data_IF_290887938534
#
_entry.id   IF_290887938534
#
_cell.length_a   1.000
_cell.length_b   1.000
_cell.length_c   1.000
_cell.angle_alpha   90.00
_cell.angle_beta   90.00
_cell.angle_gamma   90.00
#
_symmetry.space_group_name_H-M   'P 1'
#
loop_
_entity.id
_entity.type
_entity.pdbx_description
1 polymer ?
#
# COMPACT_ATOMS: atom_id res chain seq x y z
N UNK A 1 5.31 1.35 14.19
CA UNK A 1 3.94 0.92 12.79
C UNK A 1 5.36 0.79 12.07
N UNK A 2 4.17 -0.07 10.82
CA UNK A 2 5.17 -0.59 9.78
C UNK A 2 4.54 0.14 8.06
N UNK A 3 5.18 0.04 7.50
CA UNK A 3 5.21 0.88 5.97
C UNK A 3 4.98 -0.44 5.31
N UNK A 4 3.75 -0.47 4.58
CA UNK A 4 3.76 -1.62 3.63
C UNK A 4 3.24 -1.20 1.92
N UNK A 5 3.63 -2.30 0.79
CA UNK A 5 2.91 -1.74 -0.15
C UNK A 5 2.74 -2.92 -1.29
N UNK A 6 1.20 -3.07 -1.62
CA UNK A 6 0.87 -4.40 -2.65
C UNK A 6 0.32 -3.54 -4.13
N UNK A 7 0.43 -4.98 -5.06
CA UNK A 7 -0.75 -4.76 -6.04
C UNK A 7 -1.60 -5.77 -5.97
N UNK A 8 -2.83 -5.99 -5.75
CA UNK A 8 -3.38 -7.18 -5.85
C UNK A 8 -4.91 -6.77 -6.32
N UNK A 9 -5.46 -8.05 -6.50
CA UNK A 9 -6.66 -7.64 -6.64
C UNK A 9 -8.55 -7.96 -5.89
N UNK A 10 -9.19 -7.25 -6.05
CA UNK A 10 -10.52 -7.36 -5.58
C UNK A 10 -11.18 -6.43 -5.81
N UNK A 11 -11.98 -8.07 -6.57
CA UNK A 11 -13.33 -7.55 -7.68
C UNK A 11 -14.31 -7.55 -7.15
N UNK A 12 -14.93 -7.86 -5.78
CA UNK A 12 -15.75 -7.80 -4.93
C UNK A 12 -16.17 -6.41 -4.26
N UNK A 13 -14.86 -5.64 -4.10
CA UNK A 13 -15.40 -4.19 -4.08
C UNK A 13 -14.70 -2.84 -4.71
N UNK A 14 -13.76 -2.95 -5.28
CA UNK A 14 -12.71 -2.01 -5.39
C UNK A 14 -13.36 -1.12 -6.48
N UNK A 15 -13.92 -1.42 -7.41
CA UNK A 15 -14.13 -0.64 -8.91
C UNK A 15 -15.80 -0.53 -8.44
N UNK A 16 -16.73 -0.05 -8.45
CA UNK A 16 -18.26 0.51 -8.66
C UNK A 16 -18.82 0.03 -7.84
N UNK A 17 -18.43 -0.67 -6.14
CA UNK A 17 -18.90 -1.54 -5.63
C UNK A 17 -18.66 -3.11 -5.98
N UNK A 18 -18.19 -3.45 -6.54
CA UNK A 18 -17.36 -4.81 -7.04
C UNK A 18 -18.13 -5.08 -8.72
N UNK A 19 -19.30 -4.38 -9.05
CA UNK A 19 -20.11 -4.26 -10.44
C UNK A 19 -19.08 -3.90 -11.54
N UNK A 20 -18.26 -3.87 -11.29
CA UNK A 20 -17.09 -3.96 -12.65
C UNK A 20 -15.47 -4.91 -12.10
N UNK A 21 -15.78 -5.60 -12.56
CA UNK A 21 -14.37 -7.19 -12.67
C UNK A 21 -13.31 -6.68 -13.33
N UNK A 22 -12.35 -7.21 -12.46
CA UNK A 22 -11.13 -6.65 -13.26
C UNK A 22 -10.90 -8.08 -14.86
N UNK A 23 -10.65 -6.96 -16.33
CA UNK A 23 -10.73 -7.40 -17.25
C UNK A 23 -9.06 -8.34 -17.27
N UNK A 24 -8.89 -9.28 -17.24
CA UNK A 24 -7.55 -10.26 -17.26
C UNK A 24 -7.21 -10.30 -18.43
N UNK A 25 -7.60 -9.64 -19.53
CA UNK A 25 -7.56 -9.97 -21.03
C UNK A 25 -5.97 -8.63 -21.00
N UNK A 26 -6.56 -8.00 -20.30
CA UNK A 26 -5.84 -6.42 -20.17
C UNK A 26 -4.59 -6.43 -19.58
N UNK A 27 -4.17 -7.70 -19.04
CA UNK A 27 -2.98 -8.20 -18.18
C UNK A 27 -1.81 -8.03 -19.35
N UNK A 28 -0.44 -7.23 -18.38
CA UNK A 28 0.18 -7.30 -17.12
C UNK A 28 -0.42 -5.90 -16.29
N UNK A 29 -0.84 -6.21 -14.93
CA UNK A 29 -1.28 -5.10 -14.13
C UNK A 29 0.66 -4.77 -13.49
N UNK A 30 0.78 -3.25 -14.13
CA UNK A 30 2.40 -3.59 -13.34
C UNK A 30 1.92 -1.54 -12.93
N UNK A 31 2.82 -1.69 -11.49
CA UNK A 31 2.56 -0.67 -10.18
C UNK A 31 4.40 -0.38 -10.12
N UNK A 32 4.61 1.00 -10.43
CA UNK A 32 5.78 1.52 -10.66
C UNK A 32 6.22 2.07 -9.23
N UNK A 33 7.04 2.19 -8.33
CA UNK A 33 7.05 2.89 -7.37
C UNK A 33 8.49 3.70 -7.02
N UNK A 34 8.71 4.54 -7.09
CA UNK A 34 10.05 5.26 -6.80
C UNK A 34 9.88 6.44 -5.53
N UNK A 35 11.55 6.83 -4.95
CA UNK A 35 11.43 7.77 -3.94
C UNK A 35 10.83 7.12 -2.63
N UNK A 36 11.80 5.90 -2.02
CA UNK A 36 10.65 5.23 -1.01
C UNK A 36 11.61 6.58 0.43
N UNK A 37 11.36 7.55 0.54
CA UNK A 37 11.73 8.44 1.69
C UNK A 37 11.25 8.14 2.63
N UNK A 38 11.75 7.79 3.92
CA UNK A 38 11.00 7.77 5.00
C UNK A 38 11.92 8.81 5.76
N UNK A 39 11.50 9.98 6.87
CA UNK A 39 12.03 10.56 7.90
C UNK A 39 11.02 9.63 9.12
N UNK A 40 11.98 8.96 9.56
CA UNK A 40 11.35 8.02 11.21
C UNK A 40 11.85 8.38 12.28
N UNK A 41 11.69 8.69 13.03
CA UNK A 41 12.00 8.86 14.95
C UNK A 41 11.66 7.12 15.37
N UNK A 42 13.07 6.99 14.81
CA UNK A 42 12.83 4.92 15.38
C UNK A 42 13.17 4.99 17.20
N UNK A 43 11.29 5.34 17.64
CA UNK A 43 10.88 4.45 18.83
C UNK A 43 11.71 3.21 18.59
N UNK A 44 12.62 2.69 19.69
CA UNK A 44 12.96 1.63 20.18
C UNK A 44 11.40 0.87 20.55
N UNK A 45 11.00 -0.15 20.23
CA UNK A 45 9.71 -0.84 20.98
C UNK A 45 9.23 -0.65 22.36
N UNK A 46 10.20 0.45 23.30
CA UNK A 46 9.55 1.02 24.20
C UNK A 46 9.38 2.56 24.48
N UNK A 47 10.24 3.27 23.89
CA UNK A 47 9.42 4.65 23.90
C UNK A 47 8.55 5.14 23.70
N UNK A 48 7.76 5.64 24.14
CA UNK A 48 6.24 6.11 24.04
C UNK A 48 6.80 7.43 24.09
N UNK A 49 8.09 8.23 23.64
CA UNK A 49 8.05 9.62 23.45
C UNK A 49 8.71 10.03 22.13
N UNK A 50 8.05 10.96 20.83
CA UNK A 50 8.91 11.29 20.22
C UNK A 50 9.73 12.79 20.79
N UNK A 51 10.90 12.79 20.75
CA UNK A 51 11.80 13.37 21.09
C UNK A 51 11.96 14.79 20.00
N UNK A 52 12.09 15.98 19.93
CA UNK A 52 11.61 17.44 18.76
C UNK A 52 13.36 17.04 18.40
#
# INVERSE_FOLDING_TARGET
MKIYSSLWNVDDWATRGGLEKTNWSKALFIASYKGFYINKFESLLEAKFCAT
#
